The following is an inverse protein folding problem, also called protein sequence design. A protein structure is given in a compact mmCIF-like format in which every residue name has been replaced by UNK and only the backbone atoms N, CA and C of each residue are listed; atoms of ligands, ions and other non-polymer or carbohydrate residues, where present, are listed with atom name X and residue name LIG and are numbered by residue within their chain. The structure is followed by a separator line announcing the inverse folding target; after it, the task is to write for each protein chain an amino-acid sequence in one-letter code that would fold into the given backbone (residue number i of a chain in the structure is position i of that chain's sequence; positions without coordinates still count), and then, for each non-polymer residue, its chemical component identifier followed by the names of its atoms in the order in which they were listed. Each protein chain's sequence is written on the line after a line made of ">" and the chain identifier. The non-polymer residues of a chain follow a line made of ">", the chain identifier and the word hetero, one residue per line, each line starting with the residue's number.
data_IF_673740644423
#
_entry.id   IF_673740644423
#
_cell.length_a   1.000
_cell.length_b   1.000
_cell.length_c   1.000
_cell.angle_alpha   90.00
_cell.angle_beta   90.00
_cell.angle_gamma   90.00
#
_symmetry.space_group_name_H-M   'P 1'
#
loop_
_entity.id
_entity.type
_entity.pdbx_description
1 polymer ?
#
# COMPACT_ATOMS: atom_id res chain seq x y z
N UNK A 1 -15.16 14.59 34.89
CA UNK A 1 -14.87 16.17 34.08
C UNK A 1 -13.25 15.70 33.50
N UNK A 2 -13.45 15.27 32.21
CA UNK A 2 -12.17 15.35 31.83
C UNK A 2 -11.81 16.78 30.86
N UNK A 3 -10.75 17.15 31.25
CA UNK A 3 -10.31 18.51 30.96
C UNK A 3 -9.55 18.03 29.09
N UNK A 4 -10.23 19.35 28.86
CA UNK A 4 -10.08 19.56 27.30
C UNK A 4 -8.21 20.20 27.40
N UNK A 5 -7.27 19.38 27.27
CA UNK A 5 -6.02 19.27 27.02
C UNK A 5 -5.58 19.37 25.76
N UNK A 6 -5.20 20.59 25.35
CA UNK A 6 -4.28 20.92 24.16
C UNK A 6 -5.11 21.08 22.64
N UNK A 7 -5.81 22.33 22.68
CA UNK A 7 -5.89 23.31 21.44
C UNK A 7 -4.49 23.26 21.14
N UNK A 8 -4.09 22.53 20.44
CA UNK A 8 -2.71 22.92 19.19
C UNK A 8 -3.85 23.45 18.31
N UNK A 9 -3.29 24.30 16.96
CA UNK A 9 -3.94 25.04 16.10
C UNK A 9 -3.71 23.85 14.73
N UNK A 10 -4.71 23.26 14.44
CA UNK A 10 -4.41 22.13 13.53
C UNK A 10 -4.05 22.64 12.37
N UNK A 11 -3.79 24.30 11.71
CA UNK A 11 -3.68 24.79 11.15
C UNK A 11 -2.02 25.20 10.69
N UNK A 12 -1.13 24.27 11.02
CA UNK A 12 0.00 24.35 10.61
C UNK A 12 1.21 23.26 10.18
N UNK A 13 0.29 22.05 10.17
CA UNK A 13 0.83 21.05 9.80
C UNK A 13 0.55 20.60 8.62
N UNK A 14 0.85 21.10 7.56
CA UNK A 14 -0.21 20.94 6.15
C UNK A 14 0.66 18.87 5.47
N UNK A 15 2.08 18.93 6.03
CA UNK A 15 2.82 17.32 5.47
C UNK A 15 2.66 16.95 6.43
N UNK A 16 2.42 15.68 6.18
CA UNK A 16 3.61 14.17 6.75
C UNK A 16 3.65 13.39 5.78
N UNK A 17 5.18 12.96 6.10
CA UNK A 17 5.24 11.75 5.76
C UNK A 17 5.35 10.59 6.08
N UNK A 18 4.56 9.47 5.75
CA UNK A 18 4.46 8.09 6.56
C UNK A 18 5.04 6.79 5.66
N UNK A 19 5.50 5.88 6.87
CA UNK A 19 6.27 4.72 6.31
C UNK A 19 5.86 3.30 6.73
N UNK A 20 6.15 2.35 6.05
CA UNK A 20 6.06 0.86 6.75
C UNK A 20 7.19 0.19 6.31
N UNK A 21 7.22 -0.67 6.21
CA UNK A 21 8.00 -1.64 5.79
C UNK A 21 8.45 -1.64 3.84
N UNK A 22 7.75 -2.06 3.53
CA UNK A 22 7.25 -1.98 2.36
C UNK A 22 6.64 -1.10 1.42
N UNK A 23 6.28 0.26 2.17
CA UNK A 23 5.39 1.18 1.77
C UNK A 23 5.50 2.72 2.27
N UNK A 24 5.96 3.82 1.58
CA UNK A 24 5.94 5.33 1.92
C UNK A 24 5.11 5.62 1.29
N UNK A 25 4.82 7.17 1.86
CA UNK A 25 3.93 7.77 1.40
C UNK A 25 4.07 9.47 2.22
N UNK A 26 4.11 10.24 0.97
CA UNK A 26 3.83 11.85 1.37
C UNK A 26 2.69 12.02 1.22
N UNK A 27 1.89 12.77 2.30
CA UNK A 27 0.68 13.71 2.33
C UNK A 27 0.66 15.06 2.51
N UNK A 28 -0.18 15.65 1.72
CA UNK A 28 -0.76 17.05 2.00
C UNK A 28 -2.27 17.25 2.27
N UNK A 29 -2.18 17.73 3.62
CA UNK A 29 -3.34 18.09 4.36
C UNK A 29 -4.68 19.03 3.73
N UNK A 30 -5.27 18.85 2.92
CA UNK A 30 -6.03 20.20 2.13
C UNK A 30 -7.14 20.67 3.24
N UNK A 31 -7.06 20.00 4.01
CA UNK A 31 -8.66 20.81 5.25
C UNK A 31 -7.91 19.74 6.64
N UNK A 32 -8.85 19.84 7.87
CA UNK A 32 -8.65 19.55 8.88
C UNK A 32 -9.23 17.75 8.88
N UNK A 33 -9.84 17.19 7.81
CA UNK A 33 -10.38 15.86 7.82
C UNK A 33 -9.95 15.05 6.22
N UNK A 34 -9.60 15.59 5.37
CA UNK A 34 -9.09 15.55 4.09
C UNK A 34 -7.69 15.17 3.96
N UNK A 35 -6.94 14.81 3.39
CA UNK A 35 -5.67 14.60 2.60
C UNK A 35 -5.62 14.00 0.83
N UNK A 36 -4.65 14.49 0.57
CA UNK A 36 -4.21 13.63 -0.69
C UNK A 36 -2.43 13.28 -0.46
N UNK A 37 -1.95 12.64 -1.51
CA UNK A 37 -0.70 11.99 -1.31
C UNK A 37 0.04 11.35 -2.23
N UNK A 38 1.00 11.55 -2.53
CA UNK A 38 1.71 10.29 -3.53
C UNK A 38 2.09 9.10 -2.33
N UNK A 39 2.67 8.14 -3.05
CA UNK A 39 2.35 6.77 -2.42
C UNK A 39 3.93 5.68 -3.44
N UNK A 40 4.61 5.27 -2.57
CA UNK A 40 5.58 4.50 -3.90
C UNK A 40 6.14 3.20 -2.73
N UNK A 41 6.37 2.20 -3.22
CA UNK A 41 6.82 0.95 -2.16
C UNK A 41 7.43 -0.26 -3.46
N UNK A 42 7.76 -0.84 -2.14
CA UNK A 42 8.32 -2.30 -3.31
C UNK A 42 8.25 -3.54 -2.19
N UNK A 43 8.07 -4.39 -2.55
CA UNK A 43 8.23 -5.93 -2.15
C UNK A 43 8.84 -6.42 -2.48
N UNK A 44 9.65 -6.59 -2.32
CA UNK A 44 11.78 -7.51 -2.13
C UNK A 44 11.13 -8.95 -2.45
N UNK A 45 11.99 -9.30 -3.59
CA UNK A 45 11.68 -10.75 -3.70
C UNK A 45 11.61 -12.41 -2.59
N UNK A 46 10.64 -12.30 -2.76
CA UNK A 46 9.42 -12.63 -1.55
C UNK A 46 9.38 -14.49 -2.16
N UNK A 47 10.16 -15.51 -0.92
CA UNK A 47 9.86 -16.69 -1.36
C UNK A 47 8.50 -17.09 -1.78
N UNK A 48 7.88 -18.17 -2.66
CA UNK A 48 6.81 -18.63 -2.24
C UNK A 48 6.77 -20.02 -2.17
N UNK A 49 7.67 -20.74 -2.99
CA UNK A 49 7.70 -21.71 -2.92
C UNK A 49 6.31 -22.91 -3.16
N UNK A 50 5.34 -22.09 -4.28
CA UNK A 50 3.92 -23.14 -4.21
C UNK A 50 4.08 -22.90 -6.06
N UNK A 51 3.20 -23.77 -6.10
CA UNK A 51 2.63 -24.00 -7.94
C UNK A 51 3.74 -23.35 -8.55
N UNK A 52 4.85 -24.32 -8.40
CA UNK A 52 6.28 -24.08 -9.35
C UNK A 52 6.58 -22.50 -9.37
N UNK A 53 5.83 -21.47 -8.85
CA UNK A 53 6.63 -19.76 -8.30
C UNK A 53 7.46 -20.20 -7.44
N UNK A 54 8.68 -19.96 -7.66
CA UNK A 54 9.39 -19.19 -6.72
C UNK A 54 9.50 -18.12 -5.67
N UNK A 55 9.82 -16.66 -6.83
CA UNK A 55 9.72 -15.75 -5.85
C UNK A 55 8.73 -14.74 -6.21
N UNK A 56 8.32 -13.85 -5.90
CA UNK A 56 7.48 -13.10 -6.41
C UNK A 56 8.26 -11.44 -5.62
N UNK A 57 8.47 -10.26 -6.83
CA UNK A 57 8.53 -8.71 -6.01
C UNK A 57 7.46 -8.03 -6.82
N UNK A 58 7.45 -6.92 -6.30
CA UNK A 58 6.50 -6.16 -6.51
C UNK A 58 6.72 -4.61 -6.21
N UNK A 59 6.79 -3.72 -6.94
CA UNK A 59 7.05 -2.36 -7.23
C UNK A 59 6.23 -1.41 -7.76
N UNK A 60 5.51 -0.85 -7.01
CA UNK A 60 3.92 0.48 -7.20
C UNK A 60 4.58 1.85 -6.79
N UNK A 61 3.60 3.06 -7.56
CA UNK A 61 3.87 3.63 -6.84
C UNK A 61 2.18 4.49 -7.43
N UNK A 62 1.95 5.19 -6.23
CA UNK A 62 0.46 5.89 -7.01
C UNK A 62 -0.03 6.90 -6.10
N UNK A 63 -1.18 7.74 -5.83
CA UNK A 63 -1.86 8.44 -5.36
C UNK A 63 -2.72 8.17 -4.12
N UNK A 64 -3.09 8.67 -3.01
CA UNK A 64 -4.10 8.38 -2.24
C UNK A 64 -4.91 9.76 -1.92
N UNK A 65 -6.11 9.87 -1.05
CA UNK A 65 -6.42 10.67 -0.88
C UNK A 65 -7.44 9.71 0.66
N UNK A 66 -7.35 10.19 1.44
CA UNK A 66 -7.33 10.14 2.94
C UNK A 66 -8.23 10.85 3.33
N UNK A 67 -9.69 10.13 4.08
CA UNK A 67 -10.83 10.70 4.43
C UNK A 67 -10.50 10.40 6.43
N UNK A 68 -10.04 11.71 6.96
CA UNK A 68 -10.25 11.17 8.06
C UNK A 68 -11.56 11.54 9.24
N UNK A 69 -12.62 10.76 10.25
CA UNK A 69 -13.52 11.25 10.49
C UNK A 69 -13.58 12.41 11.82
N UNK A 70 -12.44 12.56 12.52
CA UNK A 70 -12.49 13.72 13.55
C UNK A 70 -11.45 14.46 13.12
N UNK A 71 -10.25 14.29 12.45
CA UNK A 71 -9.11 15.06 12.23
C UNK A 71 -8.01 14.25 11.62
N UNK A 72 -7.13 14.65 10.21
CA UNK A 72 -6.34 14.00 10.07
C UNK A 72 -4.82 13.98 11.63
N UNK A 73 -4.75 15.18 11.57
CA UNK A 73 -3.60 15.12 13.07
C UNK A 73 -4.48 15.00 14.36
N UNK A 74 -4.98 14.33 14.77
CA UNK A 74 -5.53 13.59 16.12
C UNK A 74 -5.94 11.94 16.01
N UNK A 75 -6.29 11.86 17.53
CA UNK A 75 -6.98 10.33 17.20
C UNK A 75 -7.86 10.23 16.28
N UNK A 76 -8.36 9.06 15.60
CA UNK A 76 -9.52 9.27 14.25
C UNK A 76 -9.94 7.90 13.70
N UNK A 77 -10.96 7.41 13.28
CA UNK A 77 -10.97 6.43 12.41
C UNK A 77 -10.71 7.38 11.29
N UNK A 78 -10.33 6.32 10.14
CA UNK A 78 -9.78 7.05 9.13
C UNK A 78 -10.38 5.95 7.90
N UNK A 79 -10.63 6.41 6.00
CA UNK A 79 -10.94 5.80 5.37
C UNK A 79 -9.71 6.25 4.15
N UNK A 80 -8.97 5.37 4.02
CA UNK A 80 -8.25 5.26 2.49
C UNK A 80 -8.38 5.04 1.67
N UNK A 81 -8.13 5.79 0.27
CA UNK A 81 -7.94 5.11 -1.26
C UNK A 81 -6.91 5.00 -2.00
N UNK A 82 -6.11 4.17 -1.99
CA UNK A 82 -5.06 4.15 -2.89
C UNK A 82 -5.35 3.87 -4.71
N UNK A 83 -4.63 4.62 -5.44
CA UNK A 83 -4.59 4.08 -6.65
C UNK A 83 -2.81 4.10 -7.26
N UNK A 84 -2.88 2.92 -7.57
CA UNK A 84 -1.88 2.13 -7.94
C UNK A 84 -1.42 1.74 -9.31
N UNK A 85 -0.05 2.45 -9.53
CA UNK A 85 0.31 1.60 -11.06
C UNK A 85 1.57 0.74 -10.49
N UNK A 86 1.70 -0.04 -11.00
CA UNK A 86 2.71 -1.05 -10.48
C UNK A 86 3.31 -2.32 -11.21
N UNK A 87 4.46 -2.69 -11.11
CA UNK A 87 4.78 -4.12 -11.93
C UNK A 87 5.50 -5.42 -11.07
N UNK A 88 4.90 -6.41 -11.32
CA UNK A 88 5.12 -7.49 -10.31
C UNK A 88 6.12 -8.91 -11.18
N UNK A 89 7.25 -9.12 -10.72
CA UNK A 89 8.05 -10.24 -11.35
C UNK A 89 7.93 -11.14 -10.59
N UNK A 90 7.10 -12.44 -11.37
CA UNK A 90 7.51 -13.74 -11.02
C UNK A 90 8.37 -14.53 -11.30
N UNK A 91 9.34 -15.32 -11.08
CA UNK A 91 10.57 -16.11 -10.51
C UNK A 91 9.88 -17.30 -10.66
N UNK A 92 9.70 -18.48 -11.76
CA UNK A 92 10.15 -20.27 -11.57
C UNK A 92 10.65 -20.52 -11.12
N UNK A 93 10.21 -21.98 -10.65
CA UNK A 93 11.39 -22.16 -10.23
C UNK A 93 12.36 -23.38 -11.08
N UNK A 94 12.36 -23.05 -12.68
CA UNK A 94 12.65 -23.56 -13.87
C UNK A 94 14.18 -21.65 -14.26
N UNK A 95 13.66 -20.94 -13.01
CA UNK A 95 14.86 -19.63 -13.24
C UNK A 95 14.00 -19.01 -14.37
N UNK A 96 12.65 -19.32 -15.08
CA UNK A 96 12.47 -18.43 -16.23
C UNK A 96 11.24 -17.37 -15.19
N UNK A 97 11.59 -15.82 -16.16
CA UNK A 97 10.71 -14.63 -15.11
C UNK A 97 9.73 -14.30 -16.27
N UNK A 98 8.76 -13.62 -15.40
CA UNK A 98 7.35 -13.23 -16.14
C UNK A 98 7.16 -11.99 -15.33
N UNK A 99 7.25 -10.75 -16.05
CA UNK A 99 6.51 -9.69 -15.63
C UNK A 99 5.11 -9.09 -15.59
N UNK A 100 4.76 -8.32 -14.94
CA UNK A 100 3.23 -8.13 -15.70
C UNK A 100 3.08 -7.09 -14.84
N UNK A 101 2.81 -5.64 -15.63
CA UNK A 101 2.36 -4.43 -15.03
C UNK A 101 0.62 -4.34 -14.97
N UNK A 102 0.63 -3.13 -14.40
CA UNK A 102 -1.10 -2.89 -14.15
C UNK A 102 -1.37 -1.19 -13.43
N UNK A 103 -2.36 -1.42 -13.31
CA UNK A 103 -3.11 -1.04 -12.06
C UNK A 103 -3.51 -1.33 -10.59
N UNK A 104 -3.99 -1.18 -9.53
CA UNK A 104 -4.36 -1.29 -8.41
C UNK A 104 -5.31 -0.26 -7.51
N UNK A 105 -6.36 -0.56 -7.22
CA UNK A 105 -7.13 0.00 -6.53
C UNK A 105 -6.88 -0.61 -5.04
N UNK A 106 -7.17 0.46 -3.84
CA UNK A 106 -7.33 -0.59 -2.49
C UNK A 106 -8.28 0.74 -1.63
N UNK A 107 -8.94 0.40 -0.64
CA UNK A 107 -10.09 0.93 0.21
C UNK A 107 -9.37 0.18 1.62
N UNK A 108 -9.22 1.10 2.14
CA UNK A 108 -8.72 0.81 3.79
C UNK A 108 -9.23 1.60 4.90
N UNK A 109 -9.52 0.91 5.50
CA UNK A 109 -10.39 1.98 6.74
C UNK A 109 -9.63 1.16 8.14
N UNK A 110 -9.33 2.00 8.99
CA UNK A 110 -8.90 2.30 10.06
C UNK A 110 -8.79 2.98 11.70
N UNK A 111 -8.02 2.81 12.41
CA UNK A 111 -7.71 3.84 13.15
C UNK A 111 -6.33 4.56 13.15
N UNK A 112 -6.39 5.80 13.53
CA UNK A 112 -4.92 6.60 13.92
C UNK A 112 -4.87 6.91 14.94
N UNK A 113 -3.43 6.75 15.97
CA UNK A 113 -3.05 7.71 17.03
C UNK A 113 -2.27 8.27 16.72
N UNK A 114 -2.47 9.21 17.09
CA UNK A 114 -1.29 10.66 16.94
C UNK A 114 -0.72 11.06 18.28
N UNK A 115 0.52 11.37 18.71
CA UNK A 115 1.27 11.42 19.64
C UNK A 115 1.72 13.82 19.77
N UNK A 116 1.95 13.36 21.00
CA UNK A 116 2.67 14.71 21.28
C UNK A 116 3.47 15.36 20.22
N UNK A 117 4.54 14.32 19.76
CA UNK A 117 5.56 14.66 19.35
C UNK A 117 5.13 14.74 17.41
N UNK A 118 4.30 14.58 16.96
CA UNK A 118 3.90 14.71 15.45
C UNK A 118 3.96 13.62 15.33
N UNK A 119 4.56 12.20 16.45
CA UNK A 119 4.53 10.83 15.59
C UNK A 119 3.07 10.31 15.32
N UNK A 120 2.61 9.81 14.07
CA UNK A 120 1.22 9.25 14.33
C UNK A 120 1.30 7.41 13.74
N UNK A 121 0.97 6.58 14.92
CA UNK A 121 0.92 5.42 13.90
C UNK A 121 -1.00 5.04 13.52
N UNK A 122 -0.54 4.28 12.58
CA UNK A 122 -1.87 4.29 11.84
C UNK A 122 -1.88 2.61 11.49
N UNK A 123 -3.33 1.80 11.78
CA UNK A 123 -3.67 0.61 11.83
C UNK A 123 -4.97 0.53 11.35
N UNK A 124 -4.80 -0.34 9.80
CA UNK A 124 -6.42 -0.79 9.20
C UNK A 124 -5.85 -1.87 8.60
N UNK A 125 -7.21 -1.89 7.73
CA UNK A 125 -7.22 -3.26 6.75
C UNK A 125 -8.47 -3.41 5.62
N UNK A 126 -7.78 -3.67 4.44
CA UNK A 126 -9.08 -3.64 3.26
C UNK A 126 -8.56 -4.09 2.10
N UNK A 127 -9.51 -4.05 1.37
CA UNK A 127 -9.76 -5.21 0.18
C UNK A 127 -8.70 -4.38 -0.83
N UNK A 128 -7.98 -4.93 -1.29
CA UNK A 128 -7.16 -4.47 -2.43
C UNK A 128 -7.66 -5.43 -4.16
N UNK A 129 -7.78 -4.78 -4.90
CA UNK A 129 -8.27 -4.62 -6.76
C UNK A 129 -6.64 -4.54 -7.52
N UNK A 130 -6.18 -5.24 -8.31
CA UNK A 130 -5.97 -5.05 -8.70
C UNK A 130 -5.81 -5.95 -10.49
N UNK A 131 -5.11 -4.87 -11.65
CA UNK A 131 -5.66 -5.61 -12.94
C UNK A 131 -4.12 -5.44 -13.58
N UNK A 132 -3.71 -6.34 -13.34
CA UNK A 132 -2.20 -6.44 -14.29
C UNK A 132 -2.05 -7.39 -15.18
N UNK A 133 -1.59 -7.02 -16.53
CA UNK A 133 -1.45 -8.09 -17.85
C UNK A 133 0.14 -8.26 -17.98
N UNK A 134 0.46 -9.56 -18.65
CA UNK A 134 1.75 -10.07 -18.51
C UNK A 134 2.55 -8.96 -19.94
N UNK A 135 3.28 -8.43 -19.67
CA UNK A 135 4.33 -7.12 -19.93
C UNK A 135 5.12 -7.81 -21.25
N UNK A 136 6.09 -9.07 -20.14
CA UNK A 136 7.02 -9.64 -20.96
C UNK A 136 7.37 -11.03 -20.31
N UNK A 137 8.28 -11.58 -20.88
CA UNK A 137 8.36 -12.83 -20.24
C UNK A 137 9.42 -13.53 -20.67
N UNK A 138 10.70 -14.10 -20.20
CA UNK A 138 12.09 -14.47 -20.28
C UNK A 138 12.40 -16.23 -19.99
N UNK A 139 12.13 -17.04 -20.97
CA UNK A 139 12.00 -18.41 -20.84
C UNK A 139 12.93 -18.91 -20.98
N UNK A 140 13.41 -19.86 -19.93
CA UNK A 140 14.94 -20.50 -19.59
C UNK A 140 14.59 -21.65 -19.80
N UNK A 141 13.29 -22.66 -19.88
CA UNK A 141 13.21 -23.54 -20.10
C UNK A 141 11.31 -24.07 -21.14
N UNK A 142 11.41 -25.26 -21.28
CA UNK A 142 10.54 -25.41 -22.42
C UNK A 142 9.50 -25.63 -21.30
N UNK A 143 9.52 -26.15 -19.78
CA UNK A 143 8.54 -26.78 -19.40
C UNK A 143 7.42 -26.13 -19.02
N UNK A 144 6.71 -25.25 -19.78
CA UNK A 144 5.46 -24.66 -20.06
C UNK A 144 5.32 -24.02 -18.28
N UNK A 145 5.74 -23.30 -17.56
CA UNK A 145 5.42 -22.44 -16.01
C UNK A 145 4.73 -21.61 -16.26
N UNK A 146 4.70 -20.37 -17.33
CA UNK A 146 3.85 -19.54 -17.70
C UNK A 146 2.93 -19.60 -17.01
N UNK A 147 1.77 -20.72 -17.58
CA UNK A 147 0.44 -20.60 -16.79
C UNK A 147 0.12 -20.66 -15.15
N UNK A 148 1.53 -21.35 -14.75
CA UNK A 148 1.29 -21.32 -13.06
C UNK A 148 1.76 -19.95 -12.64
N UNK A 149 2.24 -19.00 -13.79
CA UNK A 149 2.83 -17.45 -13.29
C UNK A 149 1.41 -16.51 -13.35
N UNK A 150 0.54 -16.91 -14.50
CA UNK A 150 -0.55 -16.37 -14.64
C UNK A 150 -1.56 -16.94 -13.86
N UNK A 151 -2.28 -18.09 -13.46
CA UNK A 151 -3.03 -18.29 -12.58
C UNK A 151 -2.44 -17.59 -10.78
N UNK A 152 -1.07 -17.75 -10.77
CA UNK A 152 -0.76 -17.26 -9.43
C UNK A 152 -1.03 -15.33 -9.39
N UNK A 153 -1.02 -14.89 -10.60
CA UNK A 153 -1.13 -13.11 -10.51
C UNK A 153 -2.67 -13.09 -10.40
N UNK A 154 -3.51 -14.04 -11.58
CA UNK A 154 -5.02 -13.56 -10.94
C UNK A 154 -5.53 -13.95 -9.80
N UNK A 155 -4.78 -15.17 -8.87
CA UNK A 155 -4.96 -15.08 -7.35
C UNK A 155 -5.06 -14.08 -6.39
N UNK A 156 -4.03 -13.16 -7.06
CA UNK A 156 -3.33 -12.01 -6.72
C UNK A 156 -4.10 -10.85 -6.68
N UNK A 157 -5.25 -10.58 -7.98
CA UNK A 157 -5.80 -9.63 -9.02
C UNK A 157 -7.13 -8.96 -7.96
N UNK A 158 -7.52 -10.01 -6.58
CA UNK A 158 -8.62 -10.07 -5.52
C UNK A 158 -7.73 -9.86 -4.47
N UNK A 159 -7.56 -9.28 -3.10
CA UNK A 159 -7.19 -9.47 -1.73
C UNK A 159 -8.53 -9.00 -1.23
N UNK A 160 -9.01 -9.79 -0.05
CA UNK A 160 -10.64 -9.61 0.14
C UNK A 160 -10.23 -8.59 2.03
N UNK A 161 -8.82 -8.65 2.14
CA UNK A 161 -8.39 -8.19 3.48
C UNK A 161 -6.77 -8.13 3.56
N UNK A 162 -6.23 -6.65 3.11
CA UNK A 162 -5.19 -6.21 3.09
C UNK A 162 -4.60 -5.74 4.61
N UNK A 163 -3.66 -6.20 5.57
CA UNK A 163 -3.61 -5.46 6.90
C UNK A 163 -2.85 -4.43 6.46
N UNK A 164 -2.91 -3.05 7.32
CA UNK A 164 -2.23 -1.85 6.63
C UNK A 164 -1.82 -1.52 8.06
N UNK A 165 -0.49 -1.08 8.07
CA UNK A 165 0.42 -0.33 8.96
C UNK A 165 1.19 0.67 8.46
N UNK A 166 1.39 2.07 9.49
CA UNK A 166 1.97 2.90 8.77
C UNK A 166 2.39 3.69 9.98
N UNK A 167 3.61 4.07 10.11
CA UNK A 167 3.89 5.30 11.33
C UNK A 167 4.75 6.52 10.47
N UNK A 168 4.28 7.85 11.08
CA UNK A 168 4.17 8.79 10.19
C UNK A 168 4.95 9.69 11.30
N UNK A 169 5.18 10.98 10.75
CA UNK A 169 5.99 12.38 11.11
C UNK A 169 5.24 13.38 10.01
N UNK A 170 4.09 14.21 10.68
CA UNK A 170 3.43 15.39 10.38
C UNK A 170 4.33 16.94 10.79
N UNK A 171 4.32 17.47 9.18
CA UNK A 171 5.81 18.47 9.66
C UNK A 171 4.92 19.89 8.91
#
# INVERSE_FOLDING_TARGET
>A
MASPLFGQSDDEKRFAFRTALVVNALTYNLDKQNAVGFHFGQIPPTEINKDNVETLEKSFYGFNYAYAFDCINCDSYFVVTFLNNGSSVITTVDGSTYTYSGWGLSVVGGYSWYFENDISVILGAGPLYSSESKESENIKSDKGFGKDADERMEKLSFLPLVPFFLVGYSF
#
